data_IF_385408400002
#
_entry.id   IF_385408400002
#
_cell.length_a   1.000
_cell.length_b   1.000
_cell.length_c   1.000
_cell.angle_alpha   90.00
_cell.angle_beta   90.00
_cell.angle_gamma   90.00
#
_symmetry.space_group_name_H-M   'P 1'
#
loop_
_entity.id
_entity.type
_entity.pdbx_description
1 polymer ?
#
# COMPACT_ATOMS: atom_id res chain seq x y z
N UNK A 1 24.83 7.53 4.38
CA UNK A 1 23.70 6.28 4.00
C UNK A 1 23.05 5.94 5.47
N UNK A 2 21.12 5.81 5.63
CA UNK A 2 20.67 5.73 6.59
C UNK A 2 19.88 4.66 6.23
N UNK A 3 18.95 4.46 7.43
CA UNK A 3 17.99 3.02 6.71
C UNK A 3 18.23 2.53 5.65
N UNK A 4 17.10 2.22 4.73
CA UNK A 4 17.12 1.63 3.86
C UNK A 4 17.93 1.81 2.88
N UNK A 5 18.60 2.95 2.67
CA UNK A 5 19.80 3.03 1.60
C UNK A 5 21.03 2.65 2.21
N UNK A 6 21.65 2.50 3.45
CA UNK A 6 22.88 2.00 3.70
C UNK A 6 22.56 0.31 3.43
N UNK A 7 20.97 -0.64 3.96
CA UNK A 7 20.64 -1.84 4.04
C UNK A 7 21.07 -2.25 2.21
N UNK A 8 20.74 -1.36 1.20
CA UNK A 8 20.54 -1.44 -0.19
C UNK A 8 22.62 -1.62 -0.42
N UNK A 9 23.09 -0.71 0.02
CA UNK A 9 24.33 -0.58 -0.28
C UNK A 9 24.87 -2.14 0.34
N UNK A 10 24.93 -2.36 1.43
CA UNK A 10 25.34 -3.25 2.28
C UNK A 10 25.06 -4.56 1.29
N UNK A 11 23.70 -4.58 0.51
CA UNK A 11 23.37 -5.80 -0.77
C UNK A 11 24.39 -5.68 -1.31
N UNK A 12 24.77 -4.45 -2.02
CA UNK A 12 26.00 -4.68 -3.23
C UNK A 12 24.74 -3.61 -4.61
N UNK A 13 23.77 -2.97 -4.07
CA UNK A 13 23.09 -2.03 -5.35
C UNK A 13 23.50 -0.93 -5.25
N UNK A 14 23.86 -0.80 -6.59
CA UNK A 14 24.18 0.25 -7.61
C UNK A 14 23.42 1.18 -7.72
N UNK A 15 23.65 2.53 -5.97
CA UNK A 15 22.73 3.26 -6.25
C UNK A 15 23.48 4.71 -7.34
N UNK A 16 22.08 5.13 -7.87
CA UNK A 16 22.14 6.30 -8.87
C UNK A 16 21.34 7.37 -7.92
N UNK A 17 21.94 8.72 -7.90
CA UNK A 17 21.62 10.01 -7.33
C UNK A 17 20.75 10.83 -8.23
N UNK A 18 19.49 11.22 -8.11
CA UNK A 18 19.64 11.83 -9.72
C UNK A 18 19.11 13.72 -8.82
N UNK A 19 19.29 13.71 -7.65
CA UNK A 19 18.98 15.20 -7.21
C UNK A 19 17.69 15.84 -7.36
N UNK A 20 16.58 14.70 -7.56
CA UNK A 20 15.25 15.22 -7.29
C UNK A 20 14.52 14.81 -6.10
N UNK A 21 13.50 15.52 -5.65
CA UNK A 21 12.66 15.14 -4.67
C UNK A 21 11.95 14.09 -4.45
N UNK A 22 11.93 13.73 -3.49
CA UNK A 22 11.54 11.80 -2.77
C UNK A 22 10.00 11.99 -3.56
N UNK A 23 8.89 13.34 -3.72
CA UNK A 23 7.99 13.61 -3.61
C UNK A 23 7.88 13.72 -5.30
N UNK A 24 8.54 13.98 -6.14
CA UNK A 24 8.75 14.01 -7.83
C UNK A 24 8.74 13.13 -8.72
N UNK A 25 7.60 12.17 -8.21
CA UNK A 25 7.30 10.69 -9.03
C UNK A 25 7.39 10.58 -10.42
N UNK A 26 6.82 11.60 -11.30
CA UNK A 26 7.06 11.64 -12.51
C UNK A 26 8.63 11.44 -12.91
N UNK A 27 9.19 12.54 -12.68
CA UNK A 27 10.81 12.69 -12.81
C UNK A 27 11.50 11.37 -12.26
N UNK A 28 11.09 10.73 -11.75
CA UNK A 28 11.87 9.45 -11.15
C UNK A 28 12.04 8.30 -11.71
N UNK A 29 10.17 8.30 -12.16
CA UNK A 29 9.88 7.49 -13.45
C UNK A 29 10.47 7.62 -14.32
N UNK A 30 10.85 8.83 -14.63
CA UNK A 30 11.59 8.84 -16.26
C UNK A 30 13.04 8.81 -16.21
N UNK A 31 13.89 8.70 -14.35
CA UNK A 31 15.31 8.47 -14.40
C UNK A 31 15.71 7.03 -14.51
N UNK A 32 14.33 6.41 -13.95
CA UNK A 32 14.40 5.02 -13.98
C UNK A 32 14.24 4.71 -15.49
N UNK A 33 13.22 5.00 -16.55
CA UNK A 33 13.55 4.35 -17.64
C UNK A 33 15.30 4.60 -18.61
N UNK A 34 14.81 5.67 -18.47
CA UNK A 34 16.51 6.60 -18.86
C UNK A 34 18.03 5.78 -18.60
N UNK A 35 17.94 4.97 -17.27
CA UNK A 35 18.68 4.27 -16.61
C UNK A 35 19.05 2.87 -17.27
N UNK A 36 17.36 2.72 -17.46
CA UNK A 36 16.80 0.98 -18.34
C UNK A 36 17.28 0.98 -18.95
N UNK A 37 17.62 1.75 -20.33
CA UNK A 37 17.77 1.78 -21.71
C UNK A 37 19.06 2.36 -21.94
N UNK A 38 19.97 3.13 -20.87
CA UNK A 38 21.65 3.30 -20.94
C UNK A 38 22.15 1.86 -20.68
N UNK A 39 21.66 0.49 -19.66
CA UNK A 39 21.81 -0.40 -19.32
C UNK A 39 21.46 -1.20 -20.48
N UNK A 40 20.61 -1.33 -21.31
CA UNK A 40 19.88 -2.26 -22.34
C UNK A 40 21.35 -1.75 -23.67
N UNK A 41 21.44 -0.65 -24.05
CA UNK A 41 22.97 0.07 -25.00
C UNK A 41 24.32 -0.60 -24.01
N UNK A 42 24.02 -0.20 -22.91
CA UNK A 42 25.28 -1.03 -22.36
C UNK A 42 25.82 -2.44 -22.73
N UNK A 43 24.93 -3.32 -23.23
CA UNK A 43 24.62 -4.69 -23.29
C UNK A 43 24.61 -5.69 -21.85
N UNK A 44 23.88 -5.14 -21.23
CA UNK A 44 23.01 -5.31 -19.95
C UNK A 44 21.86 -6.02 -20.16
N UNK A 45 20.95 -6.59 -19.06
CA UNK A 45 19.65 -6.96 -19.34
C UNK A 45 18.75 -6.99 -18.28
N UNK A 46 18.73 -5.58 -17.91
CA UNK A 46 18.06 -4.88 -17.27
C UNK A 46 16.14 -5.53 -16.62
N UNK A 47 16.02 -5.83 -15.67
CA UNK A 47 14.40 -5.99 -15.59
C UNK A 47 14.18 -4.70 -14.67
N UNK A 48 12.89 -3.68 -15.22
CA UNK A 48 12.78 -2.78 -14.57
C UNK A 48 11.63 -3.34 -13.82
N UNK A 49 11.62 -2.64 -12.54
CA UNK A 49 10.51 -2.38 -11.75
C UNK A 49 10.21 -0.99 -11.81
N UNK A 50 8.79 -1.11 -11.66
CA UNK A 50 8.55 1.07 -11.33
C UNK A 50 8.25 0.98 -9.55
N UNK A 51 8.47 1.94 -9.27
CA UNK A 51 8.01 2.85 -8.04
C UNK A 51 7.04 2.10 -7.70
N UNK A 52 7.12 1.33 -6.29
CA UNK A 52 6.30 0.45 -5.14
C UNK A 52 6.28 -0.69 -5.87
N UNK A 53 6.77 -0.83 -7.45
CA UNK A 53 6.76 -2.73 -7.89
C UNK A 53 4.78 -2.68 -8.34
N UNK A 54 4.48 -1.49 -8.50
CA UNK A 54 2.74 -1.33 -8.38
C UNK A 54 2.73 -1.85 -9.90
N UNK A 55 2.55 -3.09 -10.22
CA UNK A 55 2.31 -3.41 -11.22
C UNK A 55 1.28 -4.71 -11.58
N UNK A 56 0.44 -5.03 -12.84
CA UNK A 56 -0.43 -6.21 -12.46
C UNK A 56 0.08 -7.59 -11.84
N UNK A 57 1.17 -7.72 -12.11
CA UNK A 57 2.21 -9.12 -11.91
C UNK A 57 2.48 -8.56 -9.90
N UNK A 58 2.87 -7.75 -9.69
CA UNK A 58 3.23 -7.14 -8.34
C UNK A 58 1.79 -7.28 -7.64
N UNK A 59 0.72 -6.74 -7.94
CA UNK A 59 -0.66 -6.75 -7.34
C UNK A 59 -0.72 -8.39 -7.11
N UNK A 60 -0.66 -9.23 -7.83
CA UNK A 60 -1.03 -10.62 -7.50
C UNK A 60 -0.71 -10.85 -5.97
N UNK A 61 0.21 -10.92 -5.51
CA UNK A 61 0.53 -10.78 -3.99
C UNK A 61 -0.37 -10.71 -3.08
N UNK A 62 -0.43 -9.39 -3.23
CA UNK A 62 -1.83 -8.71 -2.46
C UNK A 62 -3.39 -9.26 -3.16
N UNK A 63 -3.59 -9.55 -3.59
CA UNK A 63 -4.66 -10.47 -4.26
C UNK A 63 -4.49 -11.63 -3.34
N UNK A 64 -3.79 -12.87 -3.13
CA UNK A 64 -3.47 -14.03 -2.69
C UNK A 64 -3.03 -13.44 -0.92
N UNK A 65 -2.60 -12.35 -0.60
CA UNK A 65 -3.28 -11.52 0.81
C UNK A 65 -4.51 -11.70 1.35
N UNK A 66 -5.41 -11.29 0.08
CA UNK A 66 -6.61 -11.12 0.65
C UNK A 66 -7.20 -12.65 0.94
N UNK A 67 -7.20 -13.36 -0.05
CA UNK A 67 -7.82 -15.04 0.04
C UNK A 67 -7.04 -15.58 1.62
N UNK A 68 -5.83 -15.37 1.77
CA UNK A 68 -4.97 -15.27 3.28
C UNK A 68 -5.55 -14.92 4.35
N UNK A 69 -6.04 -13.72 4.19
CA UNK A 69 -6.86 -13.00 5.09
C UNK A 69 -7.80 -13.56 5.33
N UNK A 70 -8.53 -13.64 4.40
CA UNK A 70 -10.48 -14.20 4.79
C UNK A 70 -10.19 -15.69 5.23
N UNK A 71 -9.48 -16.56 4.60
CA UNK A 71 -9.17 -18.30 5.10
C UNK A 71 -8.70 -17.84 6.68
N UNK A 72 -8.32 -16.78 7.26
CA UNK A 72 -7.45 -17.32 8.23
C UNK A 72 -8.51 -16.30 9.10
N UNK A 73 -9.46 -15.11 8.79
CA UNK A 73 -10.60 -14.84 9.73
C UNK A 73 -11.77 -16.34 9.79
N UNK A 74 -11.74 -16.84 9.19
CA UNK A 74 -13.22 -18.21 8.96
C UNK A 74 -12.45 -19.27 9.85
N UNK A 75 -10.95 -19.25 9.85
CA UNK A 75 -10.41 -20.28 10.73
C UNK A 75 -10.40 -19.62 12.16
N UNK A 76 -9.97 -18.38 12.71
CA UNK A 76 -10.15 -17.54 13.30
C UNK A 76 -11.84 -17.68 14.18
N UNK A 77 -12.90 -18.06 13.51
CA UNK A 77 -13.96 -17.69 13.31
C UNK A 77 -14.86 -16.38 13.54
N UNK A 78 -14.14 -15.47 13.16
CA UNK A 78 -14.58 -14.09 13.18
C UNK A 78 -14.48 -13.65 11.28
N UNK A 79 -15.52 -12.60 10.92
CA UNK A 79 -15.67 -11.63 9.87
C UNK A 79 -15.00 -10.38 10.08
N UNK A 80 -14.57 -10.26 9.22
CA UNK A 80 -13.78 -8.61 9.15
C UNK A 80 -14.70 -8.01 8.65
N UNK A 81 -15.11 -6.66 9.06
CA UNK A 81 -15.88 -5.68 8.20
C UNK A 81 -15.06 -4.82 7.63
N UNK A 82 -13.71 -4.50 8.05
CA UNK A 82 -12.82 -3.81 7.06
C UNK A 82 -11.42 -4.40 7.15
N UNK A 83 -11.02 -3.67 5.60
CA UNK A 83 -9.27 -4.04 5.93
C UNK A 83 -8.78 -3.03 5.81
N UNK A 84 -7.85 -2.08 6.95
CA UNK A 84 -7.32 -0.76 6.82
C UNK A 84 -6.12 -0.91 6.52
N UNK A 85 -5.27 -0.20 5.47
CA UNK A 85 -3.69 -0.01 4.84
C UNK A 85 -3.62 0.52 4.21
N UNK A 86 -2.11 1.53 4.31
CA UNK A 86 -1.63 2.49 3.67
C UNK A 86 -1.41 2.38 2.10
N UNK A 87 -2.55 3.35 1.38
CA UNK A 87 -2.06 3.20 -0.17
C UNK A 87 -1.30 4.72 -0.70
N UNK A 88 -0.21 3.42 -1.50
CA UNK A 88 0.34 5.35 -2.38
C UNK A 88 0.60 4.94 -3.45
N UNK A 89 1.76 3.91 -4.48
CA UNK A 89 1.59 3.52 -5.90
C UNK A 89 0.63 2.58 -6.12
N UNK A 90 -0.03 2.18 -5.32
CA UNK A 90 -1.71 1.58 -5.70
C UNK A 90 -1.80 -0.12 -5.79
N UNK A 91 -0.08 -0.45 -6.05
CA UNK A 91 -0.38 -1.89 -6.08
C UNK A 91 -0.70 -2.69 -5.05
N UNK A 92 -0.65 -2.34 -4.22
CA UNK A 92 -1.34 -2.87 -2.73
C UNK A 92 -2.43 -3.04 -2.39
N UNK A 93 -3.37 -1.74 -2.77
CA UNK A 93 -4.46 -1.53 -3.10
C UNK A 93 -5.24 -2.45 -4.22
N UNK A 94 -4.78 -1.83 -5.37
CA UNK A 94 -5.05 -2.91 -6.60
C UNK A 94 -5.73 -4.01 -6.47
N UNK A 95 -4.10 -4.88 -5.52
CA UNK A 95 -4.21 -6.40 -4.78
C UNK A 95 -5.41 -6.88 -4.14
N UNK A 96 -5.52 -5.88 -3.44
CA UNK A 96 -6.88 -6.17 -2.08
C UNK A 96 -8.43 -5.64 -3.05
N UNK A 97 -8.33 -5.47 -4.28
CA UNK A 97 -9.32 -5.06 -4.52
C UNK A 97 -10.24 -6.31 -5.40
N UNK A 98 -8.67 -6.63 -6.56
CA UNK A 98 -8.90 -7.86 -7.16
C UNK A 98 -9.27 -8.85 -6.39
N UNK A 99 -9.00 -9.37 -4.97
CA UNK A 99 -8.93 -10.06 -4.28
C UNK A 99 -10.51 -10.11 -4.11
N UNK A 100 -11.28 -8.86 -3.34
CA UNK A 100 -12.41 -8.30 -3.09
C UNK A 100 -13.45 -8.94 -3.97
N UNK A 101 -13.15 -8.38 -5.36
CA UNK A 101 -13.87 -8.69 -6.45
C UNK A 101 -13.93 -9.81 -7.32
N UNK A 102 -13.08 -10.74 -7.00
CA UNK A 102 -12.76 -12.08 -7.57
C UNK A 102 -13.99 -12.95 -5.91
N UNK A 103 -13.85 -12.90 -4.98
CA UNK A 103 -14.33 -13.62 -3.90
C UNK A 103 -15.64 -12.99 -4.21
N UNK A 104 -16.46 -11.85 -4.44
CA UNK A 104 -17.33 -11.59 -4.07
C UNK A 104 -18.18 -12.10 -5.60
N UNK A 105 -17.63 -12.39 -7.13
CA UNK A 105 -17.88 -13.52 -8.11
C UNK A 105 -17.71 -14.77 -7.24
N UNK A 106 -16.72 -15.65 -6.58
CA UNK A 106 -17.60 -16.54 -6.20
C UNK A 106 -18.46 -16.95 -5.53
N UNK A 107 -18.63 -15.83 -4.34
CA UNK A 107 -19.61 -16.05 -3.64
C UNK A 107 -20.34 -14.35 -3.23
N UNK A 108 -21.79 -14.51 -3.63
CA UNK A 108 -21.68 -13.19 -3.59
C UNK A 108 -23.22 -13.14 -1.92
N UNK A 109 -23.30 -14.35 -1.76
CA UNK A 109 -23.83 -14.14 -0.36
C UNK A 109 -22.79 -13.93 0.44
N UNK A 110 -21.47 -14.07 0.36
CA UNK A 110 -20.37 -13.86 1.75
C UNK A 110 -20.61 -12.15 2.13
N UNK A 111 -20.15 -12.41 3.28
CA UNK A 111 -20.22 -11.13 3.87
C UNK A 111 -18.53 -10.89 3.69
N UNK A 112 -17.72 -9.50 2.98
CA UNK A 112 -16.55 -9.19 2.92
C UNK A 112 -16.47 -7.74 3.22
N UNK A 113 -15.32 -7.82 3.66
CA UNK A 113 -14.59 -6.82 4.09
C UNK A 113 -14.42 -5.15 3.60
N UNK A 114 -14.66 -4.09 4.15
CA UNK A 114 -14.22 -3.14 3.37
C UNK A 114 -12.75 -2.94 2.63
N UNK A 115 -12.60 -2.70 1.97
CA UNK A 115 -10.87 -2.34 1.28
C UNK A 115 -11.03 -1.00 1.65
N UNK A 116 -10.41 -0.46 2.79
CA UNK A 116 -10.17 0.82 3.13
C UNK A 116 -8.82 1.66 2.80
N UNK A 117 -8.50 2.50 1.69
CA UNK A 117 -6.51 2.56 1.71
C UNK A 117 -6.97 4.48 2.23
N UNK A 118 -5.54 3.95 3.35
CA UNK A 118 -5.62 5.88 3.82
C UNK A 118 -4.12 6.10 2.89
N UNK A 119 -4.63 7.01 2.25
CA UNK A 119 -3.88 7.92 1.36
C UNK A 119 -2.48 8.61 2.28
N UNK A 120 -1.25 8.71 1.57
CA UNK A 120 0.18 9.04 2.30
C UNK A 120 0.59 9.91 1.36
N UNK A 121 0.33 10.14 0.46
CA UNK A 121 1.25 11.07 -0.36
C UNK A 121 -0.38 11.91 -1.30
N UNK A 122 0.08 13.39 -2.20
CA UNK A 122 -1.28 13.95 -3.21
C UNK A 122 -0.62 13.05 -4.59
N UNK A 123 -1.69 13.38 -5.85
CA UNK A 123 -1.78 13.28 -6.83
C UNK A 123 -1.71 11.78 -6.75
N UNK A 124 -0.99 10.50 -7.75
CA UNK A 124 -1.01 9.85 -8.25
C UNK A 124 -1.62 8.70 -6.92
N UNK A 125 -1.31 8.96 -5.40
CA UNK A 125 -1.78 7.95 -4.77
C UNK A 125 -3.08 8.26 -4.17
N UNK A 126 -3.92 9.25 -4.91
CA UNK A 126 -5.12 9.68 -4.57
C UNK A 126 -6.15 8.83 -5.35
N UNK A 127 -5.61 8.40 -6.61
CA UNK A 127 -5.66 8.37 -7.98
C UNK A 127 -6.29 6.86 -8.23
N UNK A 128 -7.88 7.04 -8.10
CA UNK A 128 -8.83 5.93 -8.12
C UNK A 128 -8.94 4.97 -9.42
N UNK A 129 -9.10 6.44 -10.18
CA UNK A 129 -8.94 5.21 -11.72
C UNK A 129 -7.64 4.17 -12.09
N UNK A 130 -6.78 4.60 -11.73
CA UNK A 130 -5.59 4.33 -11.60
C UNK A 130 -5.52 2.45 -10.64
N UNK A 131 -5.98 2.85 -9.77
CA UNK A 131 -5.94 1.88 -8.91
C UNK A 131 -7.20 0.64 -9.43
N UNK A 132 -8.21 0.76 -10.03
CA UNK A 132 -9.12 0.21 -10.84
C UNK A 132 -8.82 -0.15 -11.90
N UNK A 133 -7.84 0.30 -12.92
CA UNK A 133 -7.15 0.35 -14.12
C UNK A 133 -6.19 -1.04 -13.81
N UNK A 134 -5.65 -0.60 -12.56
CA UNK A 134 -4.43 -1.90 -12.04
C UNK A 134 -4.94 -3.13 -11.82
N UNK A 135 -6.20 -3.26 -10.59
CA UNK A 135 -7.31 -4.05 -10.43
C UNK A 135 -7.18 -5.19 -11.83
N UNK A 136 -8.22 -4.22 -12.52
CA UNK A 136 -9.11 -5.09 -13.81
C UNK A 136 -7.76 -5.77 -14.77
N UNK A 137 -6.44 -4.87 -14.63
CA UNK A 137 -5.18 -5.87 -15.25
C UNK A 137 -5.24 -7.08 -14.65
N UNK A 138 -4.73 -7.02 -12.98
CA UNK A 138 -4.26 -7.98 -12.19
C UNK A 138 -5.68 -9.46 -12.63
N UNK A 139 -6.58 -8.65 -12.36
CA UNK A 139 -7.83 -9.69 -12.82
C UNK A 139 -7.41 -10.52 -13.94
N UNK A 140 -7.16 -9.77 -15.30
CA UNK A 140 -7.10 -10.24 -16.69
C UNK A 140 -5.91 -11.37 -16.66
N UNK A 141 -4.40 -10.83 -15.58
CA UNK A 141 -4.07 -11.73 -15.23
C UNK A 141 -4.04 -13.12 -14.89
N UNK A 142 -4.78 -13.07 -14.09
CA UNK A 142 -5.11 -14.34 -13.27
C UNK A 142 -6.59 -15.13 -13.64
N UNK A 143 -6.71 -14.52 -15.16
CA UNK A 143 -7.66 -15.41 -16.01
C UNK A 143 -9.40 -15.06 -15.66
N UNK A 144 -9.39 -14.02 -14.33
CA UNK A 144 -11.12 -13.83 -13.88
C UNK A 144 -11.52 -13.20 -15.11
N UNK A 145 -12.71 -13.33 -15.59
CA UNK A 145 -14.08 -12.54 -15.86
C UNK A 145 -14.97 -11.22 -15.57
N UNK A 146 -14.44 -11.38 -14.17
CA UNK A 146 -15.30 -10.04 -13.76
C UNK A 146 -14.23 -8.90 -13.53
N UNK A 147 -14.92 -7.75 -13.38
CA UNK A 147 -14.30 -6.21 -13.27
C UNK A 147 -14.33 -5.85 -12.03
N UNK A 148 -13.44 -5.13 -11.42
CA UNK A 148 -13.69 -4.43 -10.54
C UNK A 148 -14.33 -2.39 -11.01
N UNK A 149 -14.63 -2.02 -10.28
CA UNK A 149 -15.28 -1.06 -10.76
C UNK A 149 -14.79 0.48 -9.44
N UNK A 150 -15.01 1.80 -9.94
CA UNK A 150 -14.60 3.08 -8.83
C UNK A 150 -15.64 2.52 -7.31
N UNK A 151 -16.51 1.64 -7.74
CA UNK A 151 -17.37 1.69 -6.25
C UNK A 151 -16.39 0.88 -5.09
N UNK A 152 -15.63 -0.16 -5.48
CA UNK A 152 -15.05 -0.72 -4.86
C UNK A 152 -13.95 -0.41 -4.32
N UNK A 153 -13.00 0.65 -4.78
CA UNK A 153 -12.17 1.65 -4.01
C UNK A 153 -12.48 2.59 -3.18
N UNK A 154 -12.17 2.53 -2.25
CA UNK A 154 -12.34 3.67 -1.36
C UNK A 154 -10.57 4.06 -0.58
N UNK A 155 -10.50 5.54 -0.25
CA UNK A 155 -9.40 6.10 -0.77
C UNK A 155 -9.46 7.19 0.14
N UNK A 156 -9.11 7.04 1.42
CA UNK A 156 -9.05 8.20 2.97
C UNK A 156 -7.98 9.24 3.00
N UNK A 157 -8.21 10.44 2.08
CA UNK A 157 -6.50 11.03 2.37
C UNK A 157 -6.60 11.88 3.75
N UNK A 158 -7.73 12.21 4.73
CA UNK A 158 -7.48 12.66 5.72
C UNK A 158 -6.72 13.20 6.61
N UNK A 159 -5.69 11.61 6.57
CA UNK A 159 -5.03 11.64 7.38
C UNK A 159 -3.61 11.54 6.59
N UNK A 160 -3.63 12.00 5.45
CA UNK A 160 -2.31 12.18 5.17
C UNK A 160 -1.23 13.46 5.48
N UNK A 161 -1.67 14.54 5.79
CA UNK A 161 -1.28 15.51 5.93
C UNK A 161 -0.96 16.34 4.98
N UNK A 162 0.11 16.64 4.97
CA UNK A 162 0.95 17.67 3.99
C UNK A 162 1.16 17.27 2.66
N UNK A 163 2.06 16.37 3.03
CA UNK A 163 2.23 15.41 2.04
C UNK A 163 3.32 14.40 2.13
N UNK A 164 3.20 13.55 1.48
CA UNK A 164 4.11 12.67 1.22
C UNK A 164 5.35 11.97 1.80
N UNK A 165 5.61 11.31 3.14
CA UNK A 165 7.28 11.73 3.94
C UNK A 165 6.89 13.05 4.79
N UNK A 166 6.09 13.81 4.88
CA UNK A 166 5.86 14.79 5.81
C UNK A 166 5.07 14.52 7.15
N UNK A 167 6.21 14.42 8.25
CA UNK A 167 5.43 13.90 9.44
C UNK A 167 3.99 14.59 9.44
N UNK A 168 3.03 13.86 10.86
CA UNK A 168 1.64 14.56 11.24
C UNK A 168 1.95 14.06 12.43
N UNK A 169 1.18 15.06 13.83
CA UNK A 169 1.05 14.95 14.79
C UNK A 169 -0.01 13.54 14.64
N UNK A 170 -1.01 13.30 14.09
CA UNK A 170 -1.85 12.09 14.09
C UNK A 170 -0.65 10.68 13.77
N UNK A 171 0.33 10.64 12.89
CA UNK A 171 1.01 9.47 12.96
C UNK A 171 2.01 9.08 13.92
N UNK A 172 2.81 10.36 14.75
CA UNK A 172 3.83 10.24 15.88
C UNK A 172 2.87 9.36 16.91
N UNK A 173 1.44 10.36 17.47
CA UNK A 173 0.41 10.05 18.11
C UNK A 173 -0.09 8.53 18.23
N UNK A 174 -0.26 8.30 16.70
CA UNK A 174 -0.46 6.58 16.24
C UNK A 174 0.67 5.57 16.56
N UNK A 175 2.00 6.30 16.33
CA UNK A 175 3.17 5.17 16.48
C UNK A 175 3.13 5.11 18.04
N UNK A 176 3.09 6.27 18.31
CA UNK A 176 3.50 5.90 20.27
C UNK A 176 2.30 4.82 21.00
N UNK A 177 0.62 4.96 20.60
CA UNK A 177 -0.51 4.30 20.54
C UNK A 177 -0.03 2.77 20.73
N UNK A 178 0.67 2.69 19.13
CA UNK A 178 0.58 1.33 18.73
C UNK A 178 2.17 0.38 19.33
N UNK A 179 3.24 0.93 19.52
CA UNK A 179 4.08 0.83 20.68
C UNK A 179 3.30 0.10 21.97
N UNK A 180 2.79 1.36 22.38
CA UNK A 180 2.43 1.29 23.95
C UNK A 180 1.32 0.07 24.21
N UNK A 181 0.61 -0.32 23.08
CA UNK A 181 -0.59 -1.09 23.08
C UNK A 181 -0.39 -2.48 22.92
N UNK A 182 0.38 -2.47 21.54
CA UNK A 182 0.06 -3.41 20.44
C UNK A 182 1.98 -3.81 20.43
N UNK A 183 2.34 -3.29 21.05
CA UNK A 183 4.01 -3.57 20.93
C UNK A 183 4.54 -3.83 19.34
N UNK A 184 3.65 -2.53 18.60
CA UNK A 184 3.57 -2.53 17.13
C UNK A 184 4.89 -1.59 16.70
N UNK A 185 5.69 -1.44 15.66
CA UNK A 185 6.42 -0.37 15.58
C UNK A 185 6.15 -0.07 14.17
N UNK A 186 5.58 1.37 14.42
CA UNK A 186 4.93 1.85 12.47
C UNK A 186 6.51 3.31 12.14
N UNK A 187 6.59 3.20 10.80
CA UNK A 187 6.93 4.24 10.57
C UNK A 187 6.69 5.38 10.48
N UNK A 188 7.17 6.09 10.21
CA UNK A 188 6.41 7.62 10.19
C UNK A 188 5.88 7.99 8.84
N UNK A 189 6.65 7.14 7.97
CA UNK A 189 5.80 7.54 6.40
C UNK A 189 5.11 7.00 6.14
N UNK A 190 4.50 5.65 6.35
CA UNK A 190 3.02 5.22 5.42
C UNK A 190 2.82 4.65 6.60
N UNK A 191 3.13 3.82 7.81
CA UNK A 191 2.20 2.22 8.75
C UNK A 191 2.07 3.31 9.22
N UNK A 192 2.38 4.30 10.41
CA UNK A 192 1.74 5.42 11.38
C UNK A 192 0.85 6.24 10.72
N UNK A 193 0.60 6.66 9.25
CA UNK A 193 -0.28 7.39 8.84
C UNK A 193 -1.22 6.64 8.26
N UNK A 194 -1.12 5.09 8.06
CA UNK A 194 -2.10 4.78 7.77
C UNK A 194 -2.85 4.06 8.89
N UNK A 195 -3.03 3.66 10.09
CA UNK A 195 -2.48 3.49 11.47
C UNK A 195 -3.51 4.46 12.58
N UNK A 196 -2.82 5.83 11.67
CA UNK A 196 -3.68 6.73 12.27
C UNK A 196 -4.75 7.33 11.49
N UNK A 197 -5.15 6.88 10.46
CA UNK A 197 -6.52 6.55 9.43
C UNK A 197 -7.04 5.78 10.35
N UNK A 198 -6.90 4.87 10.71
CA UNK A 198 -7.97 3.60 11.53
C UNK A 198 -7.83 4.29 12.66
N UNK A 199 -7.36 4.57 13.97
CA UNK A 199 -7.57 5.23 14.77
C UNK A 199 -8.89 6.37 14.83
N UNK A 200 -8.14 7.26 13.85
CA UNK A 200 -9.83 8.47 13.36
C UNK A 200 -10.87 7.82 12.80
N UNK A 201 -10.79 7.05 11.94
CA UNK A 201 -11.92 5.77 11.47
C UNK A 201 -12.65 5.52 12.96
N UNK A 202 -12.49 4.99 13.49
CA UNK A 202 -12.97 4.36 14.97
C UNK A 202 -13.39 5.50 15.86
N UNK A 203 -12.40 7.05 16.11
CA UNK A 203 -12.68 7.61 16.92
C UNK A 203 -14.19 8.35 16.28
N UNK A 204 -13.96 8.34 14.86
CA UNK A 204 -15.53 9.37 14.35
C UNK A 204 -16.92 8.07 14.26
N UNK A 205 -16.60 7.48 15.00
CA UNK A 205 -17.70 6.29 14.51
C UNK A 205 -18.26 5.64 13.10
N UNK A 206 -17.05 5.69 12.48
CA UNK A 206 -16.86 5.23 10.80
C UNK A 206 -17.06 3.35 11.47
N UNK A 207 -16.89 2.88 12.58
CA UNK A 207 -17.06 0.76 12.92
C UNK A 207 -18.34 0.71 14.08
N UNK A 208 -18.34 0.14 13.98
CA UNK A 208 -19.94 -0.27 14.95
C UNK A 208 -18.91 -0.83 15.75
N UNK A 209 -19.64 -0.86 17.27
CA UNK A 209 -18.71 -1.26 18.53
C UNK A 209 -18.42 -2.52 18.74
N UNK A 210 -18.54 -3.75 17.57
CA UNK A 210 -18.55 -5.24 17.72
C UNK A 210 -17.69 -5.20 16.29
N UNK A 211 -17.04 -4.17 15.41
CA UNK A 211 -16.72 -4.01 14.11
C UNK A 211 -15.72 -5.48 14.78
N UNK A 212 -14.84 -5.90 13.67
CA UNK A 212 -13.63 -6.46 13.69
C UNK A 212 -12.91 -5.78 12.22
N UNK A 213 -11.64 -5.17 12.42
CA UNK A 213 -11.15 -4.46 11.68
C UNK A 213 -9.91 -5.17 11.67
N UNK A 214 -9.19 -5.47 10.54
CA UNK A 214 -7.86 -5.87 9.83
C UNK A 214 -6.97 -4.91 9.19
N UNK A 215 -6.08 -4.72 10.40
CA UNK A 215 -5.06 -3.71 9.99
C UNK A 215 -3.80 -3.95 9.26
N UNK A 216 -3.56 -4.08 8.01
CA UNK A 216 -1.97 -4.29 7.02
C UNK A 216 -0.96 -3.61 7.69
N UNK A 217 0.04 -4.27 8.23
CA UNK A 217 1.16 -3.26 8.60
C UNK A 217 1.81 -3.56 7.64
N UNK A 218 2.10 -3.19 6.43
CA UNK A 218 2.79 -3.15 5.40
C UNK A 218 4.89 -2.68 5.19
N UNK A 219 5.22 -2.81 6.95
CA UNK A 219 6.16 -2.83 6.74
C UNK A 219 6.98 -0.98 7.02
N UNK A 220 8.24 -0.51 6.72
CA UNK A 220 8.52 0.43 6.69
C UNK A 220 10.16 0.89 7.94
N UNK A 221 9.50 -0.39 8.72
CA UNK A 221 10.56 -0.30 9.87
C UNK A 221 12.06 0.51 9.76
N UNK A 222 13.37 0.28 8.86
CA UNK A 222 13.86 1.14 8.58
C UNK A 222 14.11 2.53 8.44
N UNK A 223 12.94 3.12 8.07
CA UNK A 223 12.82 4.51 8.09
C UNK A 223 12.69 5.06 9.29
N UNK A 224 12.44 4.53 10.28
CA UNK A 224 13.00 4.94 11.90
C UNK A 224 14.41 5.49 12.29
N UNK A 225 15.03 4.77 11.59
CA UNK A 225 16.36 5.17 11.59
C UNK A 225 17.40 6.24 11.26
N UNK A 226 16.63 7.06 10.16
CA UNK A 226 17.16 8.19 9.35
C UNK A 226 17.00 9.29 9.99
N UNK A 227 17.72 10.14 9.84
CA UNK A 227 17.74 11.43 10.91
C UNK A 227 16.91 12.45 9.72
N UNK A 228 15.94 13.25 10.07
CA UNK A 228 14.82 13.97 9.35
C UNK A 228 15.60 15.82 9.87
#
# INVERSE_FOLDING_TARGET
LEGNQMLSAMFGAHLHHTGLAASDWSNLELARAELTEKLIRDGQRPHSIPIGGSTAVGAIGYTVAFDEIISQCSLQNFVADAIVFTTSSGGTHAGLVAGLVRARANDPQKVLPKIIGIGVAKGVALNTNRVVELANETLTLLGESVHATIADVIIDASYMGADYAIPTQAAADATTWAAHRGAWVLDPVYSAKGFSGLLGLDANGDFGVDSNIVFIHTGGLPSLFVMH
#
